data_IF_449792906535
#
_entry.id   IF_449792906535
#
_cell.length_a   1.000
_cell.length_b   1.000
_cell.length_c   1.000
_cell.angle_alpha   90.00
_cell.angle_beta   90.00
_cell.angle_gamma   90.00
#
_symmetry.space_group_name_H-M   'P 1'
#
loop_
_entity.id
_entity.type
_entity.pdbx_description
1 polymer ?
#
# COMPACT_ATOMS: atom_id res chain seq x y z
N UNK A 1 -43.91 57.89 -8.30
CA UNK A 1 -42.82 57.43 -7.15
C UNK A 1 -42.23 55.88 -6.79
N UNK A 2 -41.97 55.31 -8.45
CA UNK A 2 -41.79 54.07 -8.54
C UNK A 2 -40.85 53.82 -9.40
N UNK A 3 -39.90 53.59 -9.24
CA UNK A 3 -38.51 53.35 -10.35
C UNK A 3 -37.40 53.10 -9.52
N UNK A 4 -37.37 52.57 -8.46
CA UNK A 4 -35.87 52.62 -7.89
C UNK A 4 -35.69 51.68 -6.76
N UNK A 5 -36.13 50.01 -7.05
CA UNK A 5 -36.08 48.78 -6.26
C UNK A 5 -36.08 47.42 -6.90
N UNK A 6 -35.26 47.78 -8.01
CA UNK A 6 -35.07 46.35 -8.89
C UNK A 6 -33.90 45.99 -9.29
N UNK A 7 -32.63 46.28 -8.56
CA UNK A 7 -31.68 46.27 -8.88
C UNK A 7 -30.45 45.73 -7.89
N UNK A 8 -30.64 45.28 -7.36
CA UNK A 8 -29.82 44.60 -5.75
C UNK A 8 -30.15 43.10 -5.83
N UNK A 9 -30.68 42.32 -6.44
CA UNK A 9 -30.39 41.13 -5.91
C UNK A 9 -30.34 40.07 -7.54
N UNK A 10 -28.66 40.46 -7.64
CA UNK A 10 -28.30 39.54 -9.29
C UNK A 10 -27.18 39.99 -8.73
N UNK A 11 -25.95 39.59 -7.87
CA UNK A 11 -24.53 39.50 -7.61
C UNK A 11 -24.09 38.74 -6.42
N UNK A 12 -24.99 37.65 -6.36
CA UNK A 12 -24.76 36.91 -4.71
C UNK A 12 -24.96 35.49 -5.06
N UNK A 13 -24.47 35.22 -6.36
CA UNK A 13 -24.86 33.24 -6.25
C UNK A 13 -23.75 32.96 -7.29
N UNK A 14 -22.84 33.19 -7.39
CA UNK A 14 -21.69 32.83 -8.28
C UNK A 14 -20.31 32.80 -7.74
N UNK A 15 -20.14 32.77 -6.39
CA UNK A 15 -19.20 32.12 -5.48
C UNK A 15 -19.09 30.93 -4.70
N UNK A 16 -20.15 30.11 -5.23
CA UNK A 16 -20.35 28.96 -4.60
C UNK A 16 -20.33 27.59 -4.92
N UNK A 17 -19.83 27.97 -5.93
CA UNK A 17 -19.64 26.73 -7.03
C UNK A 17 -18.07 25.94 -7.19
N UNK A 18 -16.85 26.87 -7.27
CA UNK A 18 -15.47 26.65 -7.11
C UNK A 18 -14.34 25.90 -6.13
N UNK A 19 -15.54 25.49 -4.93
CA UNK A 19 -14.76 24.79 -3.87
C UNK A 19 -15.18 22.96 -3.82
N UNK A 20 -16.48 22.62 -4.92
CA UNK A 20 -16.87 21.89 -5.16
C UNK A 20 -15.94 21.02 -6.27
N UNK A 21 -15.50 21.53 -7.14
CA UNK A 21 -14.30 21.17 -8.04
C UNK A 21 -13.23 21.18 -7.62
N UNK A 22 -12.54 21.41 -7.31
CA UNK A 22 -11.32 21.15 -6.23
C UNK A 22 -10.98 20.16 -5.64
N UNK A 23 -11.85 19.54 -4.78
CA UNK A 23 -12.27 18.44 -3.37
C UNK A 23 -12.00 17.22 -4.66
N UNK A 24 -12.82 17.36 -5.25
CA UNK A 24 -13.49 15.98 -6.23
C UNK A 24 -12.25 15.80 -7.19
N UNK A 25 -11.31 17.06 -7.66
CA UNK A 25 -10.11 16.71 -8.23
C UNK A 25 -9.06 15.92 -7.43
N UNK A 26 -8.81 16.84 -6.47
CA UNK A 26 -7.74 16.16 -5.07
C UNK A 26 -8.10 14.88 -4.71
N UNK A 27 -9.31 14.68 -4.94
CA UNK A 27 -9.44 12.89 -4.57
C UNK A 27 -9.35 11.69 -5.60
N UNK A 28 -9.62 12.32 -6.52
CA UNK A 28 -9.50 11.09 -7.84
C UNK A 28 -8.19 11.28 -8.17
N UNK A 29 -7.43 12.23 -7.74
CA UNK A 29 -6.08 12.09 -8.10
C UNK A 29 -5.33 11.47 -6.77
N UNK A 30 -5.65 11.41 -5.87
CA UNK A 30 -5.16 10.45 -4.66
C UNK A 30 -5.34 9.27 -4.91
N UNK A 31 -6.73 8.65 -5.07
CA UNK A 31 -7.06 7.28 -5.61
C UNK A 31 -6.13 6.90 -6.51
N UNK A 32 -6.12 7.76 -7.61
CA UNK A 32 -5.41 6.87 -8.72
C UNK A 32 -4.01 6.81 -8.11
N UNK A 33 -3.32 7.59 -7.71
CA UNK A 33 -2.02 7.63 -6.96
C UNK A 33 -1.91 6.64 -6.34
N UNK A 34 -2.36 6.40 -5.47
CA UNK A 34 -2.82 4.86 -4.70
C UNK A 34 -2.73 3.76 -5.65
N UNK A 35 -3.61 4.01 -6.24
CA UNK A 35 -3.91 2.44 -7.62
C UNK A 35 -2.51 2.41 -8.09
N UNK A 36 -1.71 3.05 -8.69
CA UNK A 36 -0.56 2.95 -9.69
C UNK A 36 0.40 2.43 -8.69
N UNK A 37 0.19 2.45 -7.20
CA UNK A 37 1.27 2.19 -6.36
C UNK A 37 1.22 0.77 -5.85
N UNK A 38 0.09 0.26 -5.64
CA UNK A 38 -0.44 -1.01 -5.64
C UNK A 38 -0.44 -1.88 -6.70
N UNK A 39 -0.74 -1.80 -8.11
CA UNK A 39 -0.38 -2.40 -8.99
C UNK A 39 1.06 -2.29 -9.26
N UNK A 40 2.15 -1.28 -8.73
CA UNK A 40 3.24 -1.93 -9.11
C UNK A 40 3.98 -2.83 -8.06
N UNK A 41 3.32 -2.18 -6.68
CA UNK A 41 3.48 -3.45 -5.54
C UNK A 41 3.10 -5.31 -6.10
N UNK A 42 2.02 -5.27 -6.98
CA UNK A 42 1.67 -6.50 -7.30
C UNK A 42 2.29 -6.68 -8.10
N UNK A 43 2.88 -6.31 -9.37
CA UNK A 43 4.65 -6.58 -10.05
C UNK A 43 5.26 -7.18 -8.86
N UNK A 44 5.83 -6.34 -8.18
CA UNK A 44 7.05 -6.41 -7.25
C UNK A 44 7.04 -7.81 -6.26
N UNK A 45 5.51 -7.71 -5.90
CA UNK A 45 5.26 -8.76 -5.12
C UNK A 45 5.55 -10.36 -5.66
N UNK A 46 5.01 -10.43 -6.53
CA UNK A 46 5.36 -11.55 -7.61
C UNK A 46 6.32 -11.96 -7.80
N UNK A 47 7.69 -11.71 -8.35
CA UNK A 47 9.03 -11.96 -8.00
C UNK A 47 9.32 -11.75 -6.30
N UNK A 48 9.31 -10.97 -5.84
CA UNK A 48 9.99 -11.19 -4.36
C UNK A 48 9.24 -12.22 -3.65
N UNK A 49 8.37 -12.60 -3.94
CA UNK A 49 7.49 -13.86 -3.00
C UNK A 49 8.70 -15.40 -2.96
N UNK A 50 9.65 -15.39 -4.20
CA UNK A 50 10.36 -16.55 -5.24
C UNK A 50 11.75 -16.20 -4.04
N UNK A 51 12.64 -17.27 -3.96
CA UNK A 51 13.73 -17.22 -3.61
C UNK A 51 14.81 -16.69 -4.67
N UNK A 52 14.50 -16.75 -5.63
CA UNK A 52 14.93 -15.86 -7.09
C UNK A 52 14.81 -14.34 -6.57
N UNK A 53 13.60 -13.75 -6.16
CA UNK A 53 13.60 -12.80 -5.88
C UNK A 53 13.79 -12.38 -4.68
N UNK A 54 14.02 -12.90 -4.01
CA UNK A 54 14.82 -12.57 -2.57
C UNK A 54 16.01 -12.64 -2.58
N UNK A 55 16.93 -13.36 -3.52
CA UNK A 55 17.88 -13.56 -3.89
C UNK A 55 18.60 -11.87 -4.88
N UNK A 56 17.77 -11.60 -5.61
CA UNK A 56 17.47 -10.15 -6.40
C UNK A 56 17.47 -8.91 -5.54
N UNK A 57 16.73 -9.18 -4.38
CA UNK A 57 16.48 -7.88 -3.54
C UNK A 57 17.68 -7.88 -2.50
N UNK A 58 18.41 -9.17 -2.59
CA UNK A 58 19.54 -9.11 -1.19
C UNK A 58 20.73 -8.16 -2.17
N UNK A 59 20.95 -8.80 -3.63
CA UNK A 59 22.15 -8.66 -4.50
C UNK A 59 21.45 -7.06 -5.22
N UNK A 60 20.94 -6.83 -5.51
CA UNK A 60 20.30 -5.74 -6.12
C UNK A 60 20.03 -4.46 -5.43
N UNK A 61 20.74 -3.90 -5.13
CA UNK A 61 20.46 -2.19 -4.66
C UNK A 61 19.41 -1.34 -5.64
N UNK A 62 19.12 -1.84 -6.66
CA UNK A 62 18.40 -0.71 -7.35
C UNK A 62 17.05 -1.26 -6.85
N UNK A 63 16.39 -2.66 -7.54
CA UNK A 63 15.77 -3.20 -6.94
C UNK A 63 15.17 -3.12 -5.67
N UNK A 64 15.96 -3.30 -4.88
CA UNK A 64 15.63 -3.04 -3.07
C UNK A 64 14.93 -1.68 -2.83
N UNK A 65 15.26 -0.26 -3.78
CA UNK A 65 15.10 0.83 -3.63
C UNK A 65 13.90 1.10 -4.17
N UNK A 66 13.59 0.27 -5.54
CA UNK A 66 11.82 0.36 -5.92
C UNK A 66 11.40 -0.56 -4.63
N UNK A 67 11.58 -1.45 -4.45
CA UNK A 67 10.74 -1.73 -2.94
C UNK A 67 10.32 -0.69 -1.98
N UNK A 68 11.45 -0.37 -1.48
CA UNK A 68 11.40 0.44 -0.28
C UNK A 68 10.16 1.69 -0.93
N UNK A 69 11.04 2.07 -2.27
CA UNK A 69 9.69 3.37 -2.67
C UNK A 69 8.79 3.37 -2.67
N UNK A 70 7.98 2.19 -3.38
CA UNK A 70 6.72 1.80 -3.79
C UNK A 70 6.08 1.49 -2.45
N UNK A 71 6.36 1.03 -1.52
CA UNK A 71 6.10 1.00 0.10
C UNK A 71 5.81 2.03 0.62
N UNK A 72 7.07 3.24 0.70
CA UNK A 72 6.96 4.37 1.06
C UNK A 72 5.41 5.09 0.86
N UNK A 73 5.43 5.38 -0.47
CA UNK A 73 4.18 5.69 -1.60
C UNK A 73 2.97 4.91 -1.10
N UNK A 74 2.78 3.88 -0.91
CA UNK A 74 1.61 3.39 -0.36
C UNK A 74 1.49 3.75 0.83
N UNK A 75 2.17 3.86 1.87
CA UNK A 75 1.91 4.35 3.32
C UNK A 75 1.80 5.54 3.35
N UNK A 76 2.25 6.60 2.44
CA UNK A 76 2.13 8.30 2.14
C UNK A 76 0.83 8.70 1.48
N UNK A 77 0.47 7.72 0.60
CA UNK A 77 -0.70 7.76 0.10
C UNK A 77 -2.40 7.24 0.87
N UNK A 78 -2.02 6.10 1.72
CA UNK A 78 -3.15 5.46 3.07
C UNK A 78 -3.38 6.51 3.94
N UNK A 79 -2.05 7.32 4.29
CA UNK A 79 -1.89 8.53 5.22
C UNK A 79 -3.09 9.68 5.06
N UNK A 80 -2.81 9.95 3.58
CA UNK A 80 -4.12 11.09 3.13
C UNK A 80 -5.02 10.41 3.21
N UNK A 81 -5.10 9.06 2.62
CA UNK A 81 -6.74 8.73 2.72
C UNK A 81 -7.54 8.49 3.96
N UNK A 82 -6.29 7.83 4.74
CA UNK A 82 -6.71 8.12 6.17
C UNK A 82 -7.33 9.39 6.86
N UNK A 83 -6.69 10.55 6.63
CA UNK A 83 -7.15 11.86 6.83
C UNK A 83 -8.09 11.93 6.20
N UNK A 84 -8.53 11.97 5.20
CA UNK A 84 -9.96 12.18 4.85
C UNK A 84 -11.41 11.53 5.21
N UNK A 85 -10.94 10.32 5.16
CA UNK A 85 -11.76 9.45 5.54
C UNK A 85 -12.65 9.71 7.12
N UNK A 86 -11.38 9.81 7.82
CA UNK A 86 -12.05 10.51 9.57
C UNK A 86 -12.82 11.56 9.19
N UNK A 87 -11.97 12.96 8.11
CA UNK A 87 -12.96 13.62 8.18
C UNK A 87 -14.63 13.64 7.60
N UNK A 88 -14.52 12.58 6.60
CA UNK A 88 -15.98 12.15 6.52
C UNK A 88 -16.63 11.49 7.35
N UNK A 89 -15.84 10.40 7.82
CA UNK A 89 -16.70 9.55 9.21
C UNK A 89 -17.37 10.51 10.18
N UNK A 90 -16.74 11.89 10.57
CA UNK A 90 -17.55 12.61 11.31
C UNK A 90 -19.05 13.38 11.11
N UNK A 91 -18.98 13.06 9.76
CA UNK A 91 -20.43 13.38 8.96
C UNK A 91 -21.62 12.32 8.74
N UNK A 92 -20.80 11.19 8.97
CA UNK A 92 -21.09 10.01 7.82
C UNK A 92 -21.12 8.79 8.60
N UNK A 93 -22.04 8.18 8.98
CA UNK A 93 -22.33 6.60 10.03
C UNK A 93 -21.96 5.68 9.01
N UNK A 94 -21.44 5.50 7.94
CA UNK A 94 -20.82 4.55 6.72
C UNK A 94 -20.17 3.74 7.70
N UNK A 95 -20.23 2.38 7.49
CA UNK A 95 -19.56 1.06 8.37
C UNK A 95 -18.58 1.12 7.12
N UNK A 96 -18.91 0.96 6.04
CA UNK A 96 -17.22 0.75 5.23
C UNK A 96 -16.49 1.99 5.08
N UNK A 97 -16.36 3.32 5.71
CA UNK A 97 -15.48 4.69 6.12
C UNK A 97 -15.18 3.70 7.63
N UNK A 98 -15.46 3.25 8.02
CA UNK A 98 -14.98 3.07 9.70
C UNK A 98 -13.75 1.61 9.30
N UNK A 99 -14.41 0.72 8.43
CA UNK A 99 -13.90 -0.45 8.08
C UNK A 99 -12.45 -0.20 7.42
N UNK A 100 -12.36 0.90 6.60
CA UNK A 100 -11.15 1.19 5.78
C UNK A 100 -10.28 1.95 6.73
N UNK A 101 -11.01 2.68 7.82
CA UNK A 101 -10.11 3.48 8.50
C UNK A 101 -8.56 2.48 9.59
N UNK A 102 -9.89 1.33 9.89
CA UNK A 102 -9.00 0.06 10.84
C UNK A 102 -8.18 -0.57 9.88
N UNK A 103 -8.43 -0.90 8.82
CA UNK A 103 -7.40 -1.10 7.86
C UNK A 103 -6.36 -1.06 7.68
N UNK A 104 -6.56 0.83 7.31
CA UNK A 104 -5.29 1.91 7.11
C UNK A 104 -4.71 1.90 8.60
N UNK A 105 -5.20 1.75 9.43
CA UNK A 105 -4.10 1.79 11.30
C UNK A 105 -3.79 0.47 11.41
N UNK A 106 -4.24 -0.55 10.52
CA UNK A 106 -3.45 -1.81 10.81
C UNK A 106 -2.47 -1.59 9.95
N UNK A 107 -1.94 -1.57 8.60
CA UNK A 107 -1.52 -1.35 7.80
C UNK A 107 0.08 -0.59 8.35
N UNK A 108 -0.35 0.73 8.54
CA UNK A 108 0.30 1.36 9.37
C UNK A 108 1.07 1.20 10.91
N UNK A 109 0.25 0.60 11.46
CA UNK A 109 1.01 -0.02 12.89
C UNK A 109 2.33 -1.66 12.14
N UNK A 110 1.23 -2.81 11.98
CA UNK A 110 2.19 -3.80 11.64
C UNK A 110 2.93 -4.14 10.09
N UNK A 111 2.81 -3.32 9.43
CA UNK A 111 3.15 -3.77 7.89
C UNK A 111 3.99 -2.18 7.55
N UNK A 112 4.81 -1.57 8.66
CA UNK A 112 5.38 0.11 8.53
C UNK A 112 6.47 -0.66 7.26
N UNK A 113 6.64 0.33 5.87
CA UNK A 113 7.80 0.19 5.55
C UNK A 113 9.29 -0.50 6.14
N UNK A 114 9.58 0.09 7.01
CA UNK A 114 10.32 0.02 8.04
C UNK A 114 10.61 -1.38 8.41
N UNK A 115 9.63 -1.68 9.27
CA UNK A 115 9.35 -3.28 9.28
C UNK A 115 9.77 -4.33 7.92
N UNK A 116 9.38 -4.19 7.19
CA UNK A 116 9.20 -4.72 5.95
C UNK A 116 10.51 -4.94 5.59
N UNK A 117 11.35 -3.53 5.46
CA UNK A 117 12.68 -3.46 5.42
C UNK A 117 13.40 -4.76 6.52
N UNK A 118 13.19 -4.35 7.53
CA UNK A 118 14.03 -5.52 8.54
C UNK A 118 13.32 -7.03 8.30
N UNK A 119 12.40 -7.12 8.00
CA UNK A 119 12.19 -8.24 7.55
C UNK A 119 13.12 -8.88 6.37
N UNK A 120 12.77 -8.41 5.54
CA UNK A 120 13.62 -8.77 3.99
C UNK A 120 15.30 -9.23 4.70
N UNK A 121 15.85 -8.02 5.07
CA UNK A 121 17.14 -8.32 5.62
C UNK A 121 17.82 -8.94 6.43
N UNK A 122 16.40 -9.62 7.30
CA UNK A 122 16.77 -11.18 8.55
C UNK A 122 16.84 -12.09 7.44
N UNK A 123 15.35 -12.24 6.32
CA UNK A 123 15.50 -13.16 4.76
C UNK A 123 16.58 -13.03 4.33
N UNK A 124 17.01 -12.31 3.71
CA UNK A 124 18.82 -12.02 3.04
C UNK A 124 19.96 -12.73 4.25
N UNK A 125 19.90 -12.33 5.18
CA UNK A 125 20.72 -13.29 5.84
C UNK A 125 20.80 -14.71 5.83
N UNK A 126 19.76 -15.33 5.92
CA UNK A 126 19.49 -16.62 5.89
C UNK A 126 19.34 -17.09 4.51
N UNK A 127 18.86 -16.34 3.60
CA UNK A 127 19.41 -16.90 2.09
C UNK A 127 20.95 -16.26 2.29
N UNK A 128 21.77 -16.28 2.44
CA UNK A 128 23.28 -16.05 1.87
C UNK A 128 23.65 -16.75 3.42
N UNK A 129 23.44 -17.42 4.68
CA UNK A 129 23.69 -18.65 5.09
C UNK A 129 23.20 -20.25 4.43
N UNK A 130 22.11 -20.05 3.48
CA UNK A 130 22.22 -20.91 3.06
C UNK A 130 23.21 -21.47 1.72
N UNK A 131 23.03 -20.35 1.26
CA UNK A 131 24.11 -20.35 -0.03
C UNK A 131 25.79 -20.73 0.45
N UNK A 132 26.07 -20.05 1.63
CA UNK A 132 27.44 -20.53 2.15
C UNK A 132 27.53 -21.69 2.44
N UNK A 133 26.80 -22.56 2.78
CA UNK A 133 26.88 -24.23 3.78
C UNK A 133 26.38 -24.98 2.32
N UNK A 134 25.81 -24.75 1.12
CA UNK A 134 25.15 -25.30 0.18
C UNK A 134 25.34 -26.34 -0.26
N UNK A 135 26.83 -26.72 -0.24
CA UNK A 135 27.52 -28.36 -0.63
C UNK A 135 27.06 -28.97 0.22
N UNK A 136 27.41 -28.53 2.01
CA UNK A 136 26.63 -29.49 3.02
C UNK A 136 25.92 -29.91 2.95
N UNK A 137 24.44 -29.07 2.62
CA UNK A 137 23.05 -28.92 2.88
C UNK A 137 22.47 -29.67 1.44
N UNK A 138 23.38 -29.58 0.35
CA UNK A 138 23.09 -30.53 -0.76
C UNK A 138 22.91 -32.17 -0.51
N UNK A 139 24.11 -32.51 0.68
CA UNK A 139 24.52 -33.97 0.76
C UNK A 139 23.25 -34.27 1.95
N UNK A 140 22.75 -33.29 2.40
CA UNK A 140 21.74 -33.60 3.83
C UNK A 140 20.27 -34.32 2.97
N UNK A 141 19.66 -34.64 4.07
CA UNK A 141 18.22 -35.60 3.22
C UNK A 141 17.11 -34.51 4.62
N UNK A 142 15.59 -34.61 3.84
CA UNK A 142 14.42 -34.56 4.61
C UNK A 142 14.69 -32.67 4.88
N UNK A 143 14.41 -32.55 5.94
CA UNK A 143 13.87 -31.24 6.04
C UNK A 143 15.11 -29.69 6.00
N UNK A 144 16.38 -30.40 6.41
CA UNK A 144 17.70 -29.92 6.52
C UNK A 144 18.34 -29.68 5.06
N UNK A 145 17.61 -30.71 3.92
CA UNK A 145 18.24 -30.27 2.46
C UNK A 145 17.95 -28.85 2.21
N UNK A 146 19.09 -29.00 1.41
CA UNK A 146 19.30 -27.37 0.91
C UNK A 146 18.10 -26.98 -0.05
N UNK A 147 16.98 -28.07 -1.18
CA UNK A 147 15.90 -27.45 -1.43
C UNK A 147 14.86 -27.44 -0.18
N UNK A 148 14.80 -28.30 0.73
CA UNK A 148 13.76 -28.29 2.16
C UNK A 148 13.82 -26.80 2.51
N UNK A 149 14.96 -26.47 2.92
CA UNK A 149 15.15 -25.49 3.38
C UNK A 149 15.02 -23.66 2.50
N UNK A 150 15.12 -24.18 0.87
CA UNK A 150 14.54 -23.47 0.29
C UNK A 150 13.39 -22.92 0.53
N UNK A 151 12.39 -23.70 -0.17
CA UNK A 151 11.19 -23.92 0.18
C UNK A 151 10.92 -23.21 1.33
N UNK A 152 11.32 -23.62 2.63
CA UNK A 152 10.95 -23.34 3.95
C UNK A 152 10.95 -21.33 3.89
N UNK A 153 11.77 -20.63 3.20
CA UNK A 153 12.18 -19.52 3.30
C UNK A 153 10.99 -18.87 2.39
N UNK A 154 10.96 -19.69 1.35
CA UNK A 154 9.79 -19.03 0.18
C UNK A 154 8.55 -18.92 1.00
N UNK A 155 8.31 -20.14 1.70
CA UNK A 155 6.99 -20.09 2.14
C UNK A 155 6.81 -19.02 3.04
N UNK A 156 7.85 -18.62 4.02
CA UNK A 156 7.85 -17.57 4.83
C UNK A 156 7.43 -16.02 4.44
N UNK A 157 8.72 -16.20 3.18
CA UNK A 157 8.44 -14.43 2.65
C UNK A 157 7.17 -14.71 2.13
N UNK A 158 6.84 -15.73 0.91
CA UNK A 158 5.08 -15.54 0.33
C UNK A 158 4.08 -15.07 1.07
N UNK A 159 4.22 -16.30 2.58
CA UNK A 159 3.26 -15.78 3.84
C UNK A 159 3.35 -13.87 4.00
N UNK A 160 4.35 -13.63 4.05
CA UNK A 160 4.79 -12.14 4.64
C UNK A 160 4.29 -11.10 3.62
N UNK A 161 4.88 -11.29 2.29
CA UNK A 161 4.34 -10.43 1.31
C UNK A 161 2.92 -10.84 0.49
N UNK A 162 2.08 -11.93 0.98
CA UNK A 162 0.20 -11.78 0.89
C UNK A 162 0.27 -11.24 1.52
N UNK A 163 0.71 -10.87 3.26
CA UNK A 163 -0.18 -10.56 3.75
C UNK A 163 -0.65 -8.76 3.60
N UNK A 164 0.65 -8.58 3.01
CA UNK A 164 0.49 -6.84 2.48
C UNK A 164 -0.54 -6.82 1.51
N UNK A 165 -0.08 -7.54 0.40
CA UNK A 165 -1.14 -7.42 -0.91
C UNK A 165 -2.08 -7.85 -0.44
N UNK A 166 -2.59 -8.19 0.38
CA UNK A 166 -4.11 -8.70 0.20
C UNK A 166 -4.75 -7.55 1.33
N UNK A 167 -3.75 -6.70 2.52
CA UNK A 167 -4.37 -5.27 3.03
C UNK A 167 -4.31 -4.43 1.77
N UNK A 168 -3.65 -3.85 0.82
CA UNK A 168 -3.81 -2.94 -0.11
C UNK A 168 -4.94 -3.38 -0.64
N UNK A 169 -4.97 -4.45 -1.14
CA UNK A 169 -6.21 -5.02 -2.12
C UNK A 169 -7.62 -4.52 -1.59
N UNK A 170 -7.48 -4.64 -0.20
CA UNK A 170 -9.10 -4.36 0.30
C UNK A 170 -9.03 -2.79 0.46
N UNK A 171 -8.11 -2.12 0.75
CA UNK A 171 -7.97 -1.25 1.10
C UNK A 171 -8.62 -0.20 -0.44
N UNK A 172 -8.15 -0.83 -1.39
CA UNK A 172 -8.20 -0.70 -2.66
C UNK A 172 -9.30 -0.61 -3.35
N UNK A 173 -9.76 -1.79 -2.72
CA UNK A 173 -11.44 -2.28 -3.23
C UNK A 173 -12.53 -1.27 -2.26
N UNK A 174 -12.29 -1.05 -0.75
CA UNK A 174 -13.65 -0.04 -0.41
C UNK A 174 -13.11 1.37 -0.73
N UNK A 175 -11.80 1.99 -1.40
CA UNK A 175 -11.79 3.29 -1.67
C UNK A 175 -12.88 3.75 -3.10
N UNK A 176 -12.90 2.40 -3.77
CA UNK A 176 -13.61 2.23 -5.00
C UNK A 176 -15.27 2.13 -4.84
N UNK A 177 -15.63 1.26 -3.72
CA UNK A 177 -17.09 1.24 -3.33
C UNK A 177 -17.34 3.14 -2.62
N UNK A 178 -16.47 3.37 -2.04
CA UNK A 178 -16.70 5.04 -1.27
C UNK A 178 -16.89 5.86 -2.32
N UNK A 179 -16.74 5.74 -3.58
CA UNK A 179 -16.79 6.93 -4.64
C UNK A 179 -16.05 8.01 -4.08
N UNK A 180 -14.56 7.77 -3.93
CA UNK A 180 -14.23 8.85 -3.09
C UNK A 180 -13.75 10.01 -4.05
N UNK A 181 -13.96 9.45 -5.33
CA UNK A 181 -13.83 10.41 -6.57
C UNK A 181 -14.48 11.89 -6.58
#
# INVERSE_FOLDING_TARGET
>A
MLRRLALAISCLVLAGSTYATVDQNESALLVSKFNDLTNQWALISYDLRTYDGLKKYCADHSFRRNVAETLNGIHHYDSLLYERLTVKARFSNNHEIKKVIHQIEAFETKYKAANFSKTLSEECSDQRSLEKNSDELRNDIGMNSYDSQVILLEATLDKYVKNITKLMDHINDHIHHLHID
#
